data_IF_235848211092
#
_entry.id   IF_235848211092
#
_cell.length_a   1.000
_cell.length_b   1.000
_cell.length_c   1.000
_cell.angle_alpha   90.00
_cell.angle_beta   90.00
_cell.angle_gamma   90.00
#
_symmetry.space_group_name_H-M   'P 1'
#
loop_
_entity.id
_entity.type
_entity.pdbx_description
1 polymer ?
#
# COMPACT_ATOMS: atom_id res chain seq x y z
N UNK A 1 2.38 -13.08 -8.27
CA UNK A 1 1.44 -13.97 -9.32
C UNK A 1 0.00 -13.14 -8.71
N UNK A 2 -0.54 -12.35 -9.50
CA UNK A 2 -2.13 -12.44 -9.27
C UNK A 2 -2.56 -13.42 -9.32
N UNK A 3 -3.14 -14.22 -8.18
CA UNK A 3 -4.49 -15.16 -8.42
C UNK A 3 -5.36 -14.47 -9.13
N UNK A 4 -5.93 -15.67 -9.76
CA UNK A 4 -7.29 -14.98 -10.53
C UNK A 4 -8.22 -14.91 -9.77
N UNK A 5 -8.84 -13.64 -9.49
CA UNK A 5 -9.93 -13.46 -9.06
C UNK A 5 -9.44 -12.45 -7.63
N UNK A 6 -8.23 -12.10 -7.35
CA UNK A 6 -8.27 -11.19 -6.26
C UNK A 6 -7.54 -9.72 -6.46
N UNK A 7 -8.58 -8.99 -5.99
CA UNK A 7 -8.25 -7.43 -6.07
C UNK A 7 -6.69 -7.27 -5.88
N UNK A 8 -6.10 -6.32 -6.93
CA UNK A 8 -4.47 -5.85 -6.17
C UNK A 8 -5.18 -4.69 -5.99
N UNK A 9 -4.34 -3.55 -4.24
CA UNK A 9 -4.41 -2.64 -4.15
C UNK A 9 -3.26 -1.64 -4.00
N UNK A 10 -2.34 -1.02 -4.47
CA UNK A 10 -1.10 -0.60 -4.21
C UNK A 10 -1.12 0.60 -3.56
N UNK A 11 -0.96 0.69 -2.16
CA UNK A 11 -0.35 1.69 -1.36
C UNK A 11 0.50 2.25 -1.21
N UNK A 12 1.01 3.27 -1.69
CA UNK A 12 2.60 3.61 -1.96
C UNK A 12 3.17 4.05 -0.58
N UNK A 13 4.59 4.58 -0.99
CA UNK A 13 4.99 5.27 0.05
C UNK A 13 4.61 6.57 0.31
N UNK A 14 5.03 7.47 1.07
CA UNK A 14 5.03 9.18 0.86
C UNK A 14 4.96 9.68 -0.12
N UNK A 15 5.31 11.24 0.10
CA UNK A 15 4.86 11.95 -0.73
C UNK A 15 5.96 11.95 -2.29
N UNK A 16 4.88 12.28 -3.28
CA UNK A 16 5.60 12.26 -4.47
C UNK A 16 5.22 10.89 -5.59
N UNK A 17 4.67 9.76 -4.96
CA UNK A 17 5.28 8.47 -5.94
C UNK A 17 3.96 8.18 -6.87
N UNK A 18 3.23 9.05 -6.89
CA UNK A 18 1.92 8.43 -7.64
C UNK A 18 2.78 7.60 -9.57
N UNK A 19 3.38 9.01 -9.47
CA UNK A 19 3.59 8.78 -10.95
C UNK A 19 4.80 7.31 -11.45
N UNK A 20 5.89 6.89 -10.22
CA UNK A 20 6.25 6.25 -10.12
C UNK A 20 5.47 4.78 -9.83
N UNK A 21 4.96 4.76 -8.78
CA UNK A 21 4.09 3.87 -8.46
C UNK A 21 3.04 2.97 -9.68
N UNK A 22 2.53 3.94 -10.35
CA UNK A 22 1.68 4.06 -11.97
C UNK A 22 2.58 3.73 -12.60
N UNK A 23 3.28 3.47 -12.96
CA UNK A 23 4.75 2.54 -13.62
C UNK A 23 4.74 0.83 -13.37
N UNK A 24 5.20 1.19 -12.01
CA UNK A 24 5.20 -0.01 -11.37
C UNK A 24 3.63 -0.99 -11.12
N UNK A 25 2.55 -0.67 -11.17
CA UNK A 25 1.01 -0.94 -11.56
C UNK A 25 0.82 -1.48 -13.22
N UNK A 26 1.70 -0.75 -13.79
CA UNK A 26 1.39 -0.86 -15.36
C UNK A 26 2.04 -2.28 -15.59
N UNK A 27 3.34 -2.62 -15.20
CA UNK A 27 4.18 -3.58 -15.28
C UNK A 27 3.69 -5.06 -14.71
N UNK A 28 3.04 -4.43 -13.95
CA UNK A 28 2.30 -5.72 -12.80
C UNK A 28 0.70 -6.44 -13.33
N UNK A 29 0.32 -5.27 -14.20
CA UNK A 29 -1.18 -5.71 -15.11
C UNK A 29 -2.17 -5.04 -14.10
N UNK A 30 -2.08 -4.41 -13.07
CA UNK A 30 -2.55 -3.79 -11.69
C UNK A 30 -3.88 -2.70 -12.08
N UNK A 31 -5.09 -2.91 -12.31
CA UNK A 31 -5.86 -1.90 -12.38
C UNK A 31 -4.98 -0.17 -11.81
N UNK A 32 -4.70 1.21 -12.64
CA UNK A 32 -4.27 2.16 -12.28
C UNK A 32 -5.50 2.42 -10.89
N UNK A 33 -6.76 2.73 -11.41
CA UNK A 33 -7.50 3.23 -10.15
C UNK A 33 -7.36 2.31 -8.66
N UNK A 34 -7.05 0.93 -9.08
CA UNK A 34 -6.03 0.54 -7.50
C UNK A 34 -4.69 1.27 -6.66
N UNK A 35 -4.66 2.38 -7.29
CA UNK A 35 -3.25 2.84 -6.80
C UNK A 35 -3.33 4.14 -5.67
N UNK A 36 -2.95 3.81 -4.64
CA UNK A 36 -2.85 5.01 -3.93
C UNK A 36 -2.07 5.66 -3.78
N UNK A 37 -1.31 7.06 -3.24
CA UNK A 37 -0.50 7.73 -2.64
C UNK A 37 -0.23 8.87 -2.31
N UNK A 38 0.89 9.19 -1.82
CA UNK A 38 0.99 11.09 -1.64
C UNK A 38 1.38 11.68 -2.50
N UNK A 39 0.79 12.62 -3.40
CA UNK A 39 1.50 13.66 -4.38
C UNK A 39 2.02 14.40 -4.16
N UNK A 40 2.80 14.83 -4.94
CA UNK A 40 3.81 16.05 -4.80
C UNK A 40 3.43 16.79 -6.11
N UNK A 41 4.12 18.33 -5.65
CA UNK A 41 3.84 19.40 -6.82
C UNK A 41 5.56 19.59 -6.99
N UNK A 42 5.79 20.49 -8.24
CA UNK A 42 6.77 21.00 -8.32
C UNK A 42 7.12 22.50 -8.56
N UNK A 43 7.54 23.22 -7.74
CA UNK A 43 7.08 24.59 -8.31
C UNK A 43 7.74 25.12 -9.37
N UNK A 44 8.21 26.75 -10.03
CA UNK A 44 8.14 26.83 -11.11
C UNK A 44 9.44 27.28 -11.38
N UNK A 45 10.62 26.57 -10.66
CA UNK A 45 12.11 26.37 -10.49
C UNK A 45 12.50 24.94 -10.00
N UNK A 46 11.32 24.35 -10.12
CA UNK A 46 11.48 22.63 -10.04
C UNK A 46 11.89 22.42 -8.55
N UNK A 47 11.51 23.21 -7.26
CA UNK A 47 11.84 22.54 -5.84
C UNK A 47 10.49 21.63 -5.54
N UNK A 48 11.04 20.57 -5.17
CA UNK A 48 9.73 20.00 -4.44
C UNK A 48 8.94 20.73 -3.57
N UNK A 49 7.64 20.54 -3.59
CA UNK A 49 6.78 21.62 -2.64
C UNK A 49 5.58 20.58 -1.97
N UNK A 50 5.50 20.42 -1.11
CA UNK A 50 4.29 20.08 -0.49
C UNK A 50 3.28 21.35 0.48
N UNK A 51 2.41 21.52 -0.58
CA UNK A 51 1.36 21.82 0.33
C UNK A 51 0.24 21.51 0.99
N UNK A 52 0.02 21.90 2.21
CA UNK A 52 -1.01 21.53 3.00
C UNK A 52 -2.67 20.53 2.44
N UNK A 53 -3.14 21.09 1.12
CA UNK A 53 -3.97 20.58 0.42
C UNK A 53 -3.74 19.01 0.19
N UNK A 54 -1.97 18.98 -0.30
CA UNK A 54 -1.63 18.07 -1.13
C UNK A 54 -1.07 16.60 0.27
N UNK A 55 -1.16 16.98 1.37
CA UNK A 55 -0.85 15.91 2.73
C UNK A 55 -1.71 14.97 2.53
N UNK A 56 -1.99 14.08 2.43
CA UNK A 56 -2.21 12.45 2.71
C UNK A 56 -2.48 11.89 1.61
N UNK A 57 -2.98 10.60 1.19
CA UNK A 57 -2.88 10.08 0.28
C UNK A 57 -4.11 10.44 -0.65
N UNK A 58 -3.88 9.75 -2.47
CA UNK A 58 -4.43 10.22 -3.27
C UNK A 58 -5.00 8.78 -4.10
N UNK A 59 -6.00 8.59 -4.77
CA UNK A 59 -5.79 8.21 -6.18
C UNK A 59 -5.34 8.57 -7.30
N UNK A 60 -4.22 8.17 -7.65
CA UNK A 60 -2.70 8.45 -8.74
C UNK A 60 -3.38 8.54 -9.63
N UNK A 61 -4.59 7.79 -10.23
CA UNK A 61 -5.54 8.55 -11.54
C UNK A 61 -6.67 9.25 -11.46
N UNK A 62 -7.26 9.92 -10.53
CA UNK A 62 -8.31 10.40 -10.13
C UNK A 62 -7.67 11.68 -9.67
N UNK A 63 -7.53 11.81 -8.88
CA UNK A 63 -6.60 12.74 -7.95
C UNK A 63 -7.44 13.17 -6.90
N UNK A 64 -8.55 12.32 -6.57
CA UNK A 64 -9.39 12.18 -5.24
C UNK A 64 -8.68 12.22 -4.30
N UNK A 65 -8.84 12.75 -3.21
CA UNK A 65 -8.29 13.16 -1.74
C UNK A 65 -8.96 12.12 -0.85
N UNK A 66 -8.06 10.62 -0.79
CA UNK A 66 -8.39 9.72 0.24
C UNK A 66 -8.22 10.16 1.95
N UNK A 67 -7.63 10.51 2.01
CA UNK A 67 -7.42 10.77 3.99
C UNK A 67 -6.40 12.48 3.95
N UNK A 68 -6.51 12.75 5.05
CA UNK A 68 -5.57 14.23 5.66
C UNK A 68 -4.10 14.14 6.21
N UNK A 69 -3.85 12.54 6.13
CA UNK A 69 -2.43 12.41 6.90
C UNK A 69 -1.41 10.77 5.76
N UNK A 70 -1.10 10.72 6.43
CA UNK A 70 -0.20 9.47 5.87
C UNK A 70 -0.53 8.54 6.32
N UNK A 71 -1.61 7.63 6.75
CA UNK A 71 -1.69 6.46 7.15
C UNK A 71 -2.37 6.11 6.77
N UNK A 72 -1.71 4.67 6.26
CA UNK A 72 -2.17 4.05 5.49
C UNK A 72 -3.84 3.08 5.98
N UNK A 73 -3.50 2.64 7.12
CA UNK A 73 -4.67 2.30 7.91
C UNK A 73 -6.22 2.63 7.19
N UNK A 74 -6.12 4.19 7.15
CA UNK A 74 -7.48 5.60 6.61
C UNK A 74 -7.60 4.61 5.49
N UNK A 75 -6.52 4.57 4.28
CA UNK A 75 -6.37 4.59 3.29
C UNK A 75 -7.89 2.69 3.03
N UNK A 76 -7.54 1.80 3.30
CA UNK A 76 -7.99 0.51 3.57
C UNK A 76 -9.43 1.03 4.24
N UNK A 77 -9.95 1.74 5.04
CA UNK A 77 -11.00 2.34 5.76
C UNK A 77 -12.23 2.87 4.78
N UNK A 78 -11.71 3.58 4.19
CA UNK A 78 -11.95 4.40 3.03
C UNK A 78 -12.51 3.46 2.14
N UNK A 79 -11.64 2.40 1.24
CA UNK A 79 -11.85 1.53 0.90
C UNK A 79 -13.17 0.52 0.84
N UNK A 80 -13.10 0.36 1.88
CA UNK A 80 -14.44 -0.44 2.79
C UNK A 80 -15.50 -0.16 2.88
N UNK A 81 -15.30 1.24 3.36
CA UNK A 81 -16.67 1.94 3.28
C UNK A 81 -17.23 2.43 2.20
N UNK A 82 -16.16 2.37 0.76
CA UNK A 82 -16.77 2.79 -0.63
C UNK A 82 -17.26 0.99 -1.09
N UNK A 83 -17.29 -0.06 -1.01
CA UNK A 83 -17.18 -0.99 -1.12
C UNK A 83 -16.53 -1.62 -2.57
N UNK A 84 -15.22 -0.72 -2.17
CA UNK A 84 -14.22 -0.75 -3.30
C UNK A 84 -13.58 -2.32 -2.92
N UNK A 85 -13.61 -2.42 -1.58
CA UNK A 85 -12.88 -3.73 -1.11
C UNK A 85 -14.28 -4.30 -0.64
N UNK A 86 -14.26 -5.79 -0.88
CA UNK A 86 -15.70 -6.31 -0.68
C UNK A 86 -15.37 -7.92 -0.12
N UNK A 87 -13.90 -8.19 -0.35
CA UNK A 87 -13.69 -9.04 0.85
C UNK A 87 -12.63 -9.03 2.13
N UNK A 88 -11.92 -9.83 2.54
CA UNK A 88 -10.41 -10.19 3.09
C UNK A 88 -9.59 -9.09 2.74
N UNK A 89 -9.20 -8.50 3.74
CA UNK A 89 -7.90 -7.39 3.36
C UNK A 89 -6.64 -8.42 3.50
N UNK A 90 -5.58 -8.83 2.86
CA UNK A 90 -4.28 -9.07 2.84
C UNK A 90 -3.37 -8.01 2.70
N UNK A 91 -2.67 -7.27 3.84
CA UNK A 91 -1.68 -6.09 3.80
C UNK A 91 -0.46 -6.93 3.84
N UNK A 92 0.47 -6.26 3.07
CA UNK A 92 1.63 -6.81 2.64
C UNK A 92 3.12 -5.40 2.73
N UNK A 93 3.91 -5.89 3.43
CA UNK A 93 4.41 -4.53 3.89
C UNK A 93 5.92 -4.44 4.44
N UNK A 94 7.21 -4.28 4.47
CA UNK A 94 8.37 -3.92 5.22
C UNK A 94 8.42 -3.29 6.25
N UNK A 95 7.08 -1.89 6.48
CA UNK A 95 7.64 -0.60 7.13
C UNK A 95 6.64 -1.03 8.53
N UNK A 96 6.88 0.01 9.53
CA UNK A 96 5.94 0.55 10.61
C UNK A 96 4.47 0.81 10.44
N UNK A 97 4.16 1.44 9.40
CA UNK A 97 3.33 1.69 8.90
C UNK A 97 2.37 0.80 8.64
N UNK A 98 3.05 -0.29 7.50
CA UNK A 98 2.25 -1.63 7.08
C UNK A 98 1.29 -2.34 8.39
N UNK A 99 2.68 -2.41 9.42
CA UNK A 99 2.12 -3.21 10.66
C UNK A 99 0.76 -2.78 11.55
N UNK A 100 0.74 -0.96 11.06
CA UNK A 100 -0.10 -0.50 12.07
C UNK A 100 -1.56 -0.99 11.25
N UNK A 101 -1.34 -1.12 9.84
CA UNK A 101 -2.86 -1.44 9.30
C UNK A 101 -3.12 -2.38 9.74
N UNK A 102 -2.14 -3.67 10.18
CA UNK A 102 -2.71 -5.05 11.06
C UNK A 102 -3.23 -4.27 12.78
N UNK A 103 -2.19 -3.45 13.54
CA UNK A 103 -2.78 -3.41 14.75
C UNK A 103 -3.85 -2.37 14.68
N UNK A 104 -4.50 -1.62 13.80
CA UNK A 104 -6.11 -0.96 13.87
C UNK A 104 -6.80 -1.81 13.63
N UNK A 105 -6.66 -3.30 12.95
CA UNK A 105 -7.72 -4.15 12.87
C UNK A 105 -7.87 -4.08 11.50
N UNK A 106 -7.62 -3.01 10.26
CA UNK A 106 -7.87 -2.82 9.59
C UNK A 106 -7.43 -3.99 8.38
N UNK A 107 -6.58 -4.88 8.39
CA UNK A 107 -6.07 -6.00 7.47
C UNK A 107 -6.73 -7.27 8.35
N UNK A 108 -7.01 -8.24 7.49
CA UNK A 108 -7.53 -9.56 8.13
C UNK A 108 -6.25 -10.80 8.38
N UNK A 109 -5.27 -10.12 7.73
CA UNK A 109 -4.13 -10.88 7.74
C UNK A 109 -2.79 -9.67 7.64
N UNK A 110 -1.78 -9.73 8.24
CA UNK A 110 -0.44 -9.07 7.55
C UNK A 110 0.49 -10.08 7.68
N UNK A 111 1.18 -9.88 6.00
CA UNK A 111 2.40 -10.71 5.90
C UNK A 111 3.49 -9.35 6.13
N UNK A 112 4.52 -9.32 6.76
CA UNK A 112 5.73 -9.11 6.98
C UNK A 112 6.50 -9.26 5.49
N UNK A 113 7.19 -8.16 4.83
CA UNK A 113 8.32 -8.50 3.85
C UNK A 113 9.26 -7.94 3.87
N UNK A 114 10.04 -8.84 4.62
CA UNK A 114 11.69 -8.35 4.69
C UNK A 114 12.71 -8.45 3.25
N UNK A 115 12.34 -8.59 2.29
CA UNK A 115 13.16 -9.36 1.19
C UNK A 115 14.36 -8.61 1.04
N UNK A 116 13.72 -6.79 0.65
CA UNK A 116 14.70 -5.89 0.49
C UNK A 116 15.00 -5.28 1.89
N UNK A 117 14.57 -4.99 2.97
CA UNK A 117 14.49 -4.12 4.12
C UNK A 117 14.47 -5.16 5.45
N UNK A 118 14.87 -5.55 6.13
CA UNK A 118 14.09 -6.29 7.29
C UNK A 118 14.05 -4.61 8.49
N UNK A 119 12.87 -4.31 8.51
CA UNK A 119 12.73 -3.62 10.16
C UNK A 119 12.60 -4.60 11.45
N UNK A 120 12.93 -4.40 12.17
CA UNK A 120 13.09 -5.22 13.57
C UNK A 120 11.81 -4.92 13.68
N UNK A 121 11.02 -4.06 14.16
CA UNK A 121 9.46 -4.20 14.74
C UNK A 121 8.64 -5.35 13.60
N UNK A 122 8.93 -5.35 12.12
CA UNK A 122 7.90 -5.99 11.45
C UNK A 122 8.08 -7.58 11.92
N UNK A 123 9.67 -8.11 11.81
CA UNK A 123 9.66 -8.57 12.15
C UNK A 123 9.20 -9.64 13.29
N UNK A 124 9.40 -8.75 14.44
CA UNK A 124 9.39 -9.29 15.44
C UNK A 124 7.29 -9.27 16.02
N UNK A 125 6.80 -8.44 15.42
CA UNK A 125 5.30 -8.48 15.48
C UNK A 125 4.75 -9.13 14.50
N UNK A 126 5.13 -9.00 13.26
CA UNK A 126 3.89 -9.30 12.14
C UNK A 126 3.42 -11.02 12.52
N UNK A 127 2.49 -11.52 11.96
CA UNK A 127 1.87 -12.97 12.54
C UNK A 127 2.68 -13.58 11.35
N UNK A 128 3.03 -12.84 10.02
CA UNK A 128 3.92 -13.67 9.13
C UNK A 128 4.76 -13.27 8.70
N UNK A 129 6.11 -13.44 8.43
CA UNK A 129 7.39 -12.83 8.41
C UNK A 129 7.69 -13.94 7.28
N UNK A 130 8.27 -12.79 6.05
CA UNK A 130 8.77 -13.45 5.26
C UNK A 130 9.89 -12.97 4.40
N UNK A 131 11.24 -14.03 3.90
CA UNK A 131 12.51 -12.47 4.06
C UNK A 131 12.79 -13.43 1.99
N UNK A 132 11.95 -13.60 1.42
CA UNK A 132 12.45 -14.27 0.19
C UNK A 132 11.35 -14.09 -0.40
N UNK A 133 11.02 -14.44 -1.74
CA UNK A 133 10.21 -14.00 -2.91
C UNK A 133 9.54 -15.36 -3.04
N UNK A 134 10.64 -16.72 -2.73
CA UNK A 134 10.15 -17.85 -2.44
C UNK A 134 9.20 -18.01 -1.48
N UNK A 135 9.58 -18.28 -0.14
CA UNK A 135 8.80 -18.47 0.89
C UNK A 135 7.52 -17.36 0.95
N UNK A 136 7.24 -16.25 0.45
CA UNK A 136 5.88 -15.45 0.79
C UNK A 136 5.15 -16.23 -1.06
N UNK A 137 5.72 -16.38 -2.00
CA UNK A 137 4.91 -17.83 -2.38
C UNK A 137 4.25 -18.53 -1.75
N UNK A 138 5.24 -19.59 -1.31
CA UNK A 138 5.24 -20.94 -0.49
C UNK A 138 4.00 -20.28 0.18
N UNK A 139 3.82 -19.40 1.02
CA UNK A 139 2.65 -19.53 1.96
C UNK A 139 1.64 -18.57 1.46
N UNK A 140 1.54 -18.64 0.35
CA UNK A 140 0.38 -17.76 0.02
C UNK A 140 -0.32 -19.13 -0.78
N UNK A 141 0.46 -19.91 -1.43
CA UNK A 141 -0.03 -21.01 -2.15
C UNK A 141 -0.54 -22.34 -1.06
N UNK A 142 -0.41 -22.19 0.23
CA UNK A 142 -0.99 -23.20 1.27
C UNK A 142 -1.66 -22.56 2.03
N UNK A 143 -1.77 -21.31 1.88
CA UNK A 143 -2.80 -20.58 2.96
C UNK A 143 -4.13 -19.50 2.73
N UNK A 144 -3.86 -19.30 0.88
CA UNK A 144 -4.68 -18.46 0.45
C UNK A 144 -5.24 -18.76 -0.99
#
# INVERSE_FOLDING_TARGET
MIKDGNQVIIIGGGYGTCSIVLGVAKDLGINPANVFSGISSFDKNDNFVVTPDKIGFFNCVTGEKITNNFIKSEVISYLKKKEIIKGKVIHVGDGENDLEVWNSGQADLFIGFGVNKTNKKVKDYAPVFVKTVFNFNEYIDQNI
#
